data_IF_531520036398
#
_entry.id   IF_531520036398
#
_cell.length_a   1.000
_cell.length_b   1.000
_cell.length_c   1.000
_cell.angle_alpha   90.00
_cell.angle_beta   90.00
_cell.angle_gamma   90.00
#
_symmetry.space_group_name_H-M   'P 1'
#
loop_
_entity.id
_entity.type
_entity.pdbx_description
1 polymer ?
#
# COMPACT_ATOMS: atom_id res chain seq x y z
N UNK A 1 -0.45 -21.04 -18.52
CA UNK A 1 0.38 -19.86 -17.50
C UNK A 1 -0.46 -18.81 -17.09
N UNK A 2 -0.35 -18.69 -15.80
CA UNK A 2 -1.32 -17.51 -15.32
C UNK A 2 -0.70 -16.09 -15.47
N UNK A 3 -1.49 -15.49 -15.59
CA UNK A 3 -1.39 -13.70 -16.09
C UNK A 3 -0.33 -13.22 -15.14
N UNK A 4 0.90 -12.35 -15.18
CA UNK A 4 1.56 -11.89 -13.69
C UNK A 4 0.56 -10.75 -12.87
N UNK A 5 0.33 -10.93 -11.71
CA UNK A 5 -0.57 -10.20 -10.92
C UNK A 5 0.45 -8.66 -10.91
N UNK A 6 -0.52 -7.35 -10.41
CA UNK A 6 -0.36 -6.35 -10.48
C UNK A 6 0.13 -5.79 -9.09
N UNK A 7 0.77 -4.86 -8.65
CA UNK A 7 1.85 -4.08 -7.79
C UNK A 7 0.36 -2.88 -7.39
N UNK A 8 -0.14 -2.65 -6.60
CA UNK A 8 -0.82 -1.59 -5.98
C UNK A 8 -0.29 -1.02 -4.94
N UNK A 9 0.14 0.38 -4.94
CA UNK A 9 0.72 1.08 -3.94
C UNK A 9 -0.37 1.86 -3.33
N UNK A 10 -0.79 1.39 -2.50
CA UNK A 10 -2.28 2.53 -2.17
C UNK A 10 -1.18 3.57 -0.75
N UNK A 11 -1.63 4.93 -0.50
CA UNK A 11 -0.94 5.92 0.26
C UNK A 11 -2.16 6.80 0.43
N UNK A 12 -1.92 7.69 1.51
CA UNK A 12 -2.61 8.55 1.87
C UNK A 12 -3.06 9.22 3.16
N UNK A 13 -3.60 9.80 3.67
CA UNK A 13 -3.52 10.70 5.22
C UNK A 13 -4.17 9.54 5.67
N UNK A 14 -3.15 9.68 7.17
CA UNK A 14 -3.89 8.87 8.37
C UNK A 14 -5.20 9.30 9.10
N UNK A 15 -5.78 8.57 8.88
CA UNK A 15 -7.44 8.93 9.12
C UNK A 15 -8.39 8.99 7.86
N UNK A 16 -7.90 8.42 6.85
CA UNK A 16 -8.68 8.53 5.61
C UNK A 16 -9.23 7.39 4.85
N UNK A 17 -9.13 6.15 6.40
CA UNK A 17 -10.11 5.22 6.04
C UNK A 17 -9.24 3.92 5.25
N UNK A 18 -7.92 3.87 5.02
CA UNK A 18 -7.36 3.15 3.46
C UNK A 18 -7.82 1.64 3.80
N UNK A 19 -7.17 1.51 5.06
CA UNK A 19 -7.55 -0.19 5.62
C UNK A 19 -9.08 -0.48 5.42
N UNK A 20 -10.05 -0.11 5.69
CA UNK A 20 -11.26 -0.45 5.31
C UNK A 20 -11.45 -0.78 4.53
N UNK A 21 -11.20 0.36 2.91
CA UNK A 21 -11.18 0.26 1.56
C UNK A 21 -10.69 -1.04 1.28
N UNK A 22 -9.43 -0.77 1.70
CA UNK A 22 -8.65 -2.11 1.26
C UNK A 22 -9.09 -3.62 1.54
N UNK A 23 -9.47 -3.58 2.52
CA UNK A 23 -9.70 -4.68 3.18
C UNK A 23 -11.33 -5.46 2.57
N UNK A 24 -12.52 -4.53 2.28
CA UNK A 24 -13.52 -4.25 1.33
C UNK A 24 -13.17 -4.77 0.15
N UNK A 25 -12.21 -4.40 -0.73
CA UNK A 25 -11.83 -4.54 -2.19
C UNK A 25 -10.85 -5.51 -1.97
N UNK A 26 -10.65 -6.16 -1.22
CA UNK A 26 -10.00 -8.01 -0.61
C UNK A 26 -10.92 -8.64 -1.02
N UNK A 27 -11.80 -8.81 0.23
CA UNK A 27 -12.65 -9.77 0.79
C UNK A 27 -13.41 -10.03 -1.12
N UNK A 28 -13.85 -8.89 -2.09
CA UNK A 28 -14.41 -9.61 -3.31
C UNK A 28 -14.04 -9.98 -4.20
N UNK A 29 -12.49 -10.31 -3.70
CA UNK A 29 -11.67 -10.70 -5.03
C UNK A 29 -10.77 -12.03 -4.32
N UNK A 30 -10.87 -13.33 -5.07
CA UNK A 30 -9.50 -14.23 -4.48
C UNK A 30 -8.12 -14.26 -4.96
N UNK A 31 -7.70 -12.84 -5.30
CA UNK A 31 -6.14 -12.76 -5.97
C UNK A 31 -5.51 -11.88 -5.65
N UNK A 32 -5.95 -11.53 -4.45
CA UNK A 32 -5.14 -10.37 -3.83
C UNK A 32 -4.48 -10.54 -2.65
N UNK A 33 -3.79 -9.94 -2.63
CA UNK A 33 -2.98 -9.97 -0.86
C UNK A 33 -2.42 -9.00 -0.52
N UNK A 34 -2.32 -8.63 0.92
CA UNK A 34 -1.21 -7.37 1.31
C UNK A 34 0.21 -8.24 1.48
N UNK A 35 1.26 -7.29 1.29
CA UNK A 35 3.04 -7.26 1.33
C UNK A 35 3.28 -7.93 2.88
N UNK A 36 3.53 -8.73 3.02
CA UNK A 36 4.18 -9.29 4.61
C UNK A 36 5.31 -8.12 4.50
N UNK A 37 5.28 -7.20 5.30
CA UNK A 37 6.73 -6.30 5.50
C UNK A 37 7.58 -7.05 6.47
N UNK A 38 8.83 -6.59 6.18
CA UNK A 38 9.49 -6.96 7.22
C UNK A 38 10.23 -5.89 8.40
N UNK A 39 10.43 -5.81 9.29
CA UNK A 39 10.35 -5.44 10.62
C UNK A 39 11.66 -5.35 11.63
N UNK A 40 12.15 -4.59 11.97
CA UNK A 40 13.18 -5.37 13.01
C UNK A 40 12.58 -4.69 14.60
N UNK A 41 11.28 -4.73 14.62
CA UNK A 41 10.52 -4.52 16.03
C UNK A 41 10.12 -6.11 16.22
N UNK A 42 10.81 -5.77 17.54
CA UNK A 42 10.20 -7.47 18.27
C UNK A 42 8.38 -7.93 17.73
N UNK A 43 8.54 -9.31 17.78
CA UNK A 43 7.23 -10.14 17.67
C UNK A 43 6.34 -9.82 19.04
N UNK A 44 5.45 -9.25 18.58
CA UNK A 44 3.81 -8.90 20.13
C UNK A 44 3.49 -10.61 20.22
N UNK A 45 2.56 -10.56 21.37
CA UNK A 45 2.11 -11.87 21.91
C UNK A 45 0.96 -12.25 20.87
N UNK A 46 1.11 -13.27 19.94
CA UNK A 46 0.44 -13.82 19.08
C UNK A 46 0.43 -13.52 17.68
N UNK A 47 1.73 -13.20 17.49
CA UNK A 47 2.05 -12.83 15.97
C UNK A 47 3.12 -13.79 15.56
N UNK A 48 3.26 -14.12 14.30
CA UNK A 48 3.86 -15.30 13.79
C UNK A 48 4.62 -14.77 12.35
N UNK A 49 6.29 -14.91 12.75
CA UNK A 49 6.64 -14.81 11.55
C UNK A 49 6.67 -15.27 9.96
N UNK A 50 6.72 -14.20 9.09
CA UNK A 50 6.36 -14.36 7.63
C UNK A 50 4.56 -14.49 7.60
N UNK A 51 3.99 -13.70 8.91
CA UNK A 51 2.85 -14.11 8.57
C UNK A 51 2.33 -12.43 8.63
N UNK A 52 2.08 -11.75 10.00
CA UNK A 52 2.13 -10.60 9.97
C UNK A 52 3.46 -9.78 9.83
N UNK A 53 4.35 -10.12 10.12
CA UNK A 53 5.97 -9.33 9.47
C UNK A 53 6.36 -10.46 9.17
N UNK A 54 7.64 -10.64 8.41
CA UNK A 54 9.02 -11.14 8.82
C UNK A 54 9.89 -10.14 10.11
N UNK A 55 9.72 -11.03 10.84
CA UNK A 55 10.93 -10.44 12.08
C UNK A 55 11.95 -10.60 11.76
N UNK A 56 13.34 -9.39 11.57
CA UNK A 56 15.05 -9.40 11.65
C UNK A 56 15.61 -8.64 12.84
N UNK A 57 16.29 -8.75 13.11
CA UNK A 57 17.25 -8.06 13.78
C UNK A 57 17.61 -6.53 13.01
N UNK A 58 18.29 -5.79 13.42
CA UNK A 58 18.63 -4.53 12.81
C UNK A 58 19.90 -4.73 11.87
N UNK A 59 20.88 -5.90 11.97
CA UNK A 59 22.12 -6.03 11.22
C UNK A 59 22.01 -6.23 9.86
N UNK A 60 20.34 -7.55 10.15
CA UNK A 60 19.83 -7.97 8.95
C UNK A 60 19.21 -7.07 7.94
N UNK A 61 18.54 -6.03 8.53
CA UNK A 61 17.83 -5.24 8.10
C UNK A 61 18.45 -4.03 7.38
N UNK A 62 19.69 -3.72 8.02
CA UNK A 62 20.90 -3.09 7.14
C UNK A 62 21.40 -3.92 5.77
N UNK A 63 21.91 -5.04 5.91
CA UNK A 63 22.28 -5.89 5.36
C UNK A 63 21.48 -5.67 3.55
N UNK A 64 20.35 -5.89 4.09
CA UNK A 64 18.78 -6.29 3.27
C UNK A 64 18.42 -4.42 2.65
N UNK A 65 18.89 -3.17 3.23
CA UNK A 65 19.22 -2.46 2.61
C UNK A 65 19.96 -1.86 1.80
N UNK A 66 21.45 -2.53 1.68
CA UNK A 66 22.32 -2.44 1.42
C UNK A 66 22.43 -3.17 -0.18
N UNK A 67 21.99 -4.37 0.17
CA UNK A 67 22.16 -5.17 -0.96
C UNK A 67 21.04 -4.94 -1.75
N UNK A 68 19.93 -3.95 -1.59
CA UNK A 68 18.67 -3.95 -2.45
C UNK A 68 17.58 -4.84 -2.29
N UNK A 69 17.58 -5.69 -1.61
CA UNK A 69 16.89 -6.58 -1.15
C UNK A 69 14.83 -5.75 -0.72
N UNK A 70 15.17 -4.74 -0.66
CA UNK A 70 13.95 -4.32 -0.30
C UNK A 70 13.31 -2.86 -1.88
N UNK A 71 12.07 -3.22 -1.58
CA UNK A 71 11.12 -2.16 -2.53
C UNK A 71 11.08 -0.19 -1.67
N UNK A 72 10.87 -0.62 -0.34
CA UNK A 72 10.67 0.59 0.09
C UNK A 72 11.14 -0.08 1.71
N UNK A 73 11.78 1.31 1.97
CA UNK A 73 11.95 0.93 3.91
C UNK A 73 11.77 2.71 4.61
N UNK A 74 11.34 2.11 5.70
CA UNK A 74 11.07 3.47 6.58
C UNK A 74 11.43 3.42 7.79
N UNK A 75 11.96 4.45 8.72
CA UNK A 75 12.03 4.08 10.24
C UNK A 75 10.23 4.82 10.82
N UNK A 76 10.32 3.84 11.91
CA UNK A 76 9.07 4.40 12.40
C UNK A 76 9.02 4.15 14.26
N UNK A 77 8.90 5.21 14.68
CA UNK A 77 8.85 4.97 16.01
C UNK A 77 10.31 3.65 16.70
N UNK A 78 11.69 4.43 16.33
CA UNK A 78 13.14 3.45 16.45
C UNK A 78 12.61 1.87 16.01
N UNK A 79 12.52 2.04 15.32
CA UNK A 79 11.96 0.73 14.31
C UNK A 79 11.70 1.10 12.66
N UNK A 80 12.84 -0.32 11.99
CA UNK A 80 12.63 -0.08 10.70
C UNK A 80 11.49 -0.83 10.16
N UNK A 81 11.07 -0.53 9.15
CA UNK A 81 10.07 -1.06 8.18
C UNK A 81 10.47 -1.22 6.77
N UNK A 82 9.99 -2.70 5.72
CA UNK A 82 10.28 -1.98 4.32
C UNK A 82 9.35 -3.56 3.45
N UNK A 83 9.35 -3.55 2.25
CA UNK A 83 8.66 -4.03 1.84
C UNK A 83 9.99 -5.31 1.11
N UNK A 84 9.77 -6.42 0.83
CA UNK A 84 11.33 -7.66 0.89
C UNK A 84 10.62 -7.44 -0.77
N UNK A 85 11.17 -7.60 -1.64
CA UNK A 85 11.15 -7.33 -3.04
C UNK A 85 11.25 -8.34 -3.41
N UNK A 86 12.07 -9.71 -2.77
CA UNK A 86 11.90 -11.01 -3.72
C UNK A 86 10.23 -11.66 -3.21
N UNK A 87 9.94 -11.21 -2.11
CA UNK A 87 8.47 -11.74 -2.01
C UNK A 87 7.53 -11.22 -2.85
N UNK A 88 7.14 -9.62 -3.06
CA UNK A 88 6.64 -8.91 -3.85
C UNK A 88 6.33 -9.87 -5.10
N UNK A 89 7.68 -10.05 -5.65
CA UNK A 89 8.09 -10.89 -7.28
C UNK A 89 7.10 -11.99 -7.19
N UNK A 90 7.75 -12.71 -6.16
CA UNK A 90 7.09 -14.44 -6.48
C UNK A 90 5.56 -14.40 -6.38
N UNK A 91 5.16 -13.53 -5.41
CA UNK A 91 3.39 -13.44 -5.68
C UNK A 91 2.74 -12.45 -6.77
N UNK A 92 3.62 -11.66 -7.03
CA UNK A 92 2.99 -11.00 -8.71
C UNK A 92 3.55 -12.24 -9.96
N UNK A 93 4.43 -13.06 -9.69
CA UNK A 93 4.68 -14.41 -10.49
C UNK A 93 3.77 -15.52 -10.39
N UNK A 94 2.99 -15.51 -9.51
CA UNK A 94 2.43 -16.76 -8.88
C UNK A 94 0.77 -16.26 -9.31
N UNK A 95 0.75 -14.72 -9.87
CA UNK A 95 -0.68 -14.08 -10.44
C UNK A 95 -1.72 -13.93 -9.31
N UNK A 96 -1.04 -13.20 -7.87
CA UNK A 96 -1.51 -12.87 -7.34
C UNK A 96 -1.63 -11.04 -7.29
N UNK A 97 -2.39 -9.99 -7.49
CA UNK A 97 -2.12 -8.53 -7.34
C UNK A 97 -1.71 -8.65 -5.31
N UNK A 98 -0.77 -7.80 -5.87
CA UNK A 98 -0.13 -7.42 -4.00
C UNK A 98 -0.64 -5.69 -3.59
N UNK A 99 -1.19 -5.81 -2.79
CA UNK A 99 -1.06 -4.25 -2.15
C UNK A 99 0.02 -4.25 -1.25
N UNK A 100 0.04 -2.64 -1.36
CA UNK A 100 1.34 -1.98 -0.60
C UNK A 100 -0.06 -0.81 0.08
N UNK A 101 0.68 -0.75 1.59
CA UNK A 101 -0.33 0.12 2.27
C UNK A 101 0.95 1.29 3.02
N UNK A 102 1.35 1.88 1.89
CA UNK A 102 2.69 2.71 2.81
C UNK A 102 2.54 4.25 2.30
N UNK A 103 3.51 5.15 2.79
CA UNK A 103 3.40 6.43 2.57
C UNK A 103 3.85 6.53 1.58
N UNK A 104 3.76 8.24 1.57
CA UNK A 104 4.22 8.68 -0.14
C UNK A 104 5.67 8.71 -0.58
N UNK A 105 6.71 8.44 0.55
CA UNK A 105 8.06 8.60 0.70
C UNK A 105 8.60 7.17 0.31
N UNK A 106 7.63 5.84 0.65
CA UNK A 106 7.93 4.45 0.62
C UNK A 106 7.57 4.11 -1.36
N UNK A 107 6.09 5.16 -1.39
CA UNK A 107 5.47 4.85 -2.74
C UNK A 107 6.43 5.68 -4.10
N UNK A 108 7.50 6.51 -3.63
CA UNK A 108 8.40 6.93 -4.53
C UNK A 108 9.65 6.05 -4.80
N UNK A 109 9.99 5.05 -3.37
CA UNK A 109 10.78 4.52 -3.67
C UNK A 109 10.45 3.22 -4.54
N UNK A 110 9.20 2.76 -4.31
CA UNK A 110 8.77 2.09 -4.92
C UNK A 110 8.58 1.93 -6.55
N UNK A 111 7.98 3.31 -7.03
CA UNK A 111 7.77 3.78 -8.45
C UNK A 111 9.29 3.83 -8.92
N UNK A 112 10.38 4.42 -8.49
CA UNK A 112 11.82 4.11 -8.75
C UNK A 112 12.68 3.07 -9.22
N UNK A 113 11.86 1.91 -8.43
CA UNK A 113 12.25 0.36 -8.68
C UNK A 113 11.20 -0.45 -9.18
N UNK A 114 10.10 -0.31 -9.42
CA UNK A 114 8.76 -0.80 -9.89
C UNK A 114 8.11 0.02 -11.05
N UNK A 115 8.46 1.00 -11.58
CA UNK A 115 7.50 2.06 -12.03
C UNK A 115 6.36 1.59 -12.67
N UNK A 116 5.81 -0.01 -13.36
CA UNK A 116 4.47 0.05 -13.23
C UNK A 116 3.65 -0.20 -12.31
N UNK A 117 4.32 -0.30 -11.49
CA UNK A 117 3.34 -0.36 -10.04
C UNK A 117 1.87 1.02 -10.26
N UNK A 118 1.01 0.47 -9.99
CA UNK A 118 -0.20 0.99 -10.03
C UNK A 118 0.02 1.66 -8.60
N UNK A 119 -0.66 3.70 -8.91
CA UNK A 119 -0.44 4.09 -7.12
C UNK A 119 -1.86 4.85 -7.12
N UNK A 120 -2.44 4.47 -5.97
CA UNK A 120 -3.78 4.92 -5.87
C UNK A 120 -3.09 5.44 -4.24
N UNK A 121 -4.31 7.33 -4.32
CA UNK A 121 -4.18 7.38 -3.27
C UNK A 121 -5.63 7.81 -2.90
N UNK A 122 -5.41 7.65 -1.48
CA UNK A 122 -6.98 7.11 -0.69
C UNK A 122 -7.40 8.61 0.13
N UNK A 123 -8.50 9.31 -0.22
CA UNK A 123 -8.24 10.78 0.75
C UNK A 123 -10.01 10.59 1.32
N UNK A 124 -10.12 11.24 2.60
CA UNK A 124 -11.75 11.65 3.00
C UNK A 124 -12.12 13.18 2.11
N UNK A 125 -13.53 12.85 2.30
CA UNK A 125 -13.79 14.22 1.34
C UNK A 125 -13.59 15.44 1.21
N UNK A 126 -13.39 15.75 2.65
CA UNK A 126 -12.36 17.05 3.26
C UNK A 126 -11.24 17.15 4.22
N UNK A 127 -10.96 18.09 4.70
CA UNK A 127 -9.76 17.98 5.54
C UNK A 127 -10.98 18.30 7.09
N UNK A 128 -12.06 18.70 7.14
CA UNK A 128 -12.93 19.30 8.04
C UNK A 128 -13.45 17.60 8.50
N UNK A 129 -13.45 16.90 7.15
CA UNK A 129 -13.95 15.49 7.80
C UNK A 129 -12.83 14.15 8.11
N UNK A 130 -11.72 14.47 7.13
CA UNK A 130 -10.52 14.39 8.25
C UNK A 130 -9.98 14.45 9.62
N UNK A 131 -10.29 15.75 9.99
CA UNK A 131 -10.60 16.20 11.37
C UNK A 131 -11.31 15.61 12.22
N UNK A 132 -12.74 15.57 11.92
CA UNK A 132 -13.64 14.64 13.19
C UNK A 132 -13.09 13.36 13.08
N UNK A 133 -12.78 12.20 12.00
CA UNK A 133 -12.39 11.11 12.17
C UNK A 133 -11.15 10.75 13.05
N UNK A 134 -10.29 11.95 13.14
CA UNK A 134 -9.36 11.89 14.04
C UNK A 134 -9.77 12.21 15.36
N UNK A 135 -10.38 13.17 15.42
CA UNK A 135 -11.22 13.46 16.61
C UNK A 135 -11.65 12.36 17.60
N UNK A 136 -12.70 11.46 16.53
CA UNK A 136 -13.61 10.48 16.82
C UNK A 136 -12.53 9.54 17.58
N UNK A 137 -11.65 8.85 17.17
CA UNK A 137 -10.78 7.97 17.86
C UNK A 137 -10.55 7.72 19.51
N UNK A 138 -10.49 9.13 19.84
CA UNK A 138 -10.52 9.48 21.24
C UNK A 138 -8.98 9.37 21.57
N UNK A 139 -8.26 8.87 20.78
CA UNK A 139 -6.55 8.12 21.33
C UNK A 139 -5.52 9.43 21.29
N UNK A 140 -6.09 10.23 20.46
CA UNK A 140 -5.17 11.59 19.86
C UNK A 140 -5.18 12.98 20.99
N UNK A 141 -4.13 13.75 21.33
CA UNK A 141 -4.49 14.90 22.13
C UNK A 141 -4.96 16.14 21.05
N UNK A 142 -5.21 16.80 20.74
CA UNK A 142 -5.31 18.60 19.92
C UNK A 142 -4.20 18.51 19.56
N UNK A 143 -3.18 18.34 20.05
CA UNK A 143 -1.73 18.63 19.23
C UNK A 143 -1.52 17.67 18.33
N UNK A 144 -2.06 16.65 18.35
CA UNK A 144 -1.50 15.35 17.54
C UNK A 144 -2.44 15.50 16.47
N UNK A 145 -3.60 15.72 16.56
CA UNK A 145 -4.31 16.15 15.59
C UNK A 145 -4.23 17.14 14.36
N UNK A 146 -3.37 18.37 15.24
CA UNK A 146 -3.39 19.13 14.36
C UNK A 146 -2.17 19.07 13.20
N UNK A 147 -0.90 18.67 14.17
CA UNK A 147 -0.21 17.69 13.36
C UNK A 147 0.01 16.68 12.04
N UNK A 148 -1.46 15.81 12.17
CA UNK A 148 -1.89 15.07 10.98
C UNK A 148 -2.60 16.01 10.16
N UNK A 149 -3.17 17.10 10.82
CA UNK A 149 -3.45 18.04 9.74
C UNK A 149 -2.16 18.54 8.51
N UNK A 150 -2.14 18.97 8.97
CA UNK A 150 -0.54 19.22 8.27
C UNK A 150 -0.01 18.89 8.35
N UNK A 151 0.10 17.01 8.29
CA UNK A 151 1.00 16.38 7.28
C UNK A 151 0.35 16.04 6.28
N UNK A 152 -1.15 16.10 6.71
CA UNK A 152 -1.95 15.57 5.33
C UNK A 152 -2.17 16.66 4.46
N UNK A 153 -2.09 17.99 4.28
CA UNK A 153 -1.76 18.75 3.48
C UNK A 153 -0.66 18.77 2.97
N UNK A 154 0.12 18.53 3.35
CA UNK A 154 1.64 18.06 2.69
C UNK A 154 1.47 16.99 1.78
N UNK A 155 0.69 15.98 2.38
CA UNK A 155 0.55 14.64 1.64
C UNK A 155 0.02 14.92 -0.11
N UNK A 156 -0.86 15.65 0.17
CA UNK A 156 -2.01 16.04 -1.05
C UNK A 156 -1.32 16.92 -1.80
N UNK A 157 -0.10 17.78 -1.83
CA UNK A 157 0.72 18.25 -2.72
C UNK A 157 1.45 17.09 -3.09
N UNK A 158 1.62 15.76 -2.93
CA UNK A 158 2.30 14.92 -3.87
C UNK A 158 1.41 14.21 -4.54
N UNK A 159 -0.16 14.54 -4.48
CA UNK A 159 -1.42 13.73 -4.59
C UNK A 159 -1.24 13.78 -6.84
N UNK A 160 -0.98 14.67 -7.31
CA UNK A 160 -0.40 14.43 -8.64
C UNK A 160 0.64 13.51 -9.31
N UNK A 161 1.51 12.94 -8.07
CA UNK A 161 2.30 11.20 -8.39
C UNK A 161 1.70 9.89 -8.71
N UNK A 162 0.07 10.05 -8.27
CA UNK A 162 -0.25 9.09 -8.27
C UNK A 162 -1.45 8.71 -9.52
N UNK A 163 -1.71 7.78 -10.12
CA UNK A 163 -2.01 7.18 -11.23
C UNK A 163 -3.64 7.25 -10.89
N UNK A 164 -4.04 7.63 -9.96
CA UNK A 164 -5.82 7.35 -9.54
C UNK A 164 -5.50 8.26 -7.52
N UNK A 165 -6.90 8.94 -7.59
CA UNK A 165 -7.51 9.37 -6.40
C UNK A 165 -8.95 9.01 -6.34
N UNK A 166 -8.88 8.39 -5.36
CA UNK A 166 -10.53 7.41 -4.61
C UNK A 166 -10.52 8.75 -3.44
N UNK A 167 -11.29 9.49 -2.93
CA UNK A 167 -12.69 9.65 -1.95
C UNK A 167 -13.54 8.82 -1.27
N UNK A 168 -13.08 8.38 0.04
CA UNK A 168 -13.61 7.66 0.64
C UNK A 168 -14.50 8.40 1.48
N UNK A 169 -15.57 8.94 0.95
CA UNK A 169 -16.91 9.43 1.60
C UNK A 169 -18.15 8.14 2.15
N UNK A 170 -18.39 7.29 0.91
CA UNK A 170 -18.50 5.90 1.39
C UNK A 170 -17.64 5.10 1.19
N UNK A 171 -17.31 3.49 2.61
CA UNK A 171 -15.99 2.90 2.16
C UNK A 171 -16.44 1.55 1.15
N UNK A 172 -18.21 1.24 0.93
CA UNK A 172 -18.27 0.46 0.18
C UNK A 172 -18.21 0.79 -1.14
N UNK A 173 -18.54 2.41 -1.87
CA UNK A 173 -18.34 3.02 -2.80
C UNK A 173 -16.65 2.47 -3.17
N UNK A 174 -15.76 3.61 -1.99
CA UNK A 174 -14.55 3.39 -2.52
C UNK A 174 -13.71 2.14 -2.42
N UNK A 175 -14.75 1.42 -2.40
CA UNK A 175 -14.04 -0.14 -2.17
C UNK A 175 -14.00 -0.53 -3.73
N UNK A 176 -15.16 -0.37 -4.16
CA UNK A 176 -15.92 -0.90 -5.33
C UNK A 176 -14.97 0.13 -6.57
N UNK A 177 -14.57 1.27 -6.50
CA UNK A 177 -13.22 2.25 -6.94
C UNK A 177 -12.15 1.20 -7.34
N UNK A 178 -11.78 1.07 -6.14
CA UNK A 178 -10.66 0.12 -6.06
C UNK A 178 -10.81 -0.64 -7.05
N UNK A 179 -11.79 -1.64 -6.53
CA UNK A 179 -11.78 -3.26 -7.10
C UNK A 179 -12.36 -2.73 -8.67
N UNK A 180 -12.71 -1.70 -9.56
CA UNK A 180 -12.95 -1.21 -10.84
C UNK A 180 -11.38 -0.64 -11.43
N UNK A 181 -10.59 -0.02 -10.66
CA UNK A 181 -9.38 0.14 -10.78
C UNK A 181 -8.16 -0.89 -11.27
N UNK A 182 -8.17 -1.93 -10.03
CA UNK A 182 -7.66 -3.04 -10.22
C UNK A 182 -7.98 -3.71 -11.63
N UNK A 183 -9.10 -4.20 -11.56
CA UNK A 183 -9.90 -4.70 -12.87
C UNK A 183 -9.31 -4.20 -14.34
N UNK A 184 -8.72 -3.04 -14.20
CA UNK A 184 -8.86 -1.66 -15.64
C UNK A 184 -7.41 -2.14 -15.98
N UNK A 185 -6.40 -2.24 -14.52
CA UNK A 185 -5.30 -2.29 -14.92
C UNK A 185 -5.00 -3.78 -15.27
N UNK A 186 -5.42 -4.79 -14.96
CA UNK A 186 -5.43 -6.12 -15.23
C UNK A 186 -5.99 -6.03 -17.05
N UNK A 187 -6.65 -5.37 -17.30
CA UNK A 187 -6.93 -5.61 -18.77
C UNK A 187 -6.12 -4.13 -19.80
N UNK A 188 -5.25 -3.96 -19.26
CA UNK A 188 -4.16 -2.82 -20.19
C UNK A 188 -3.47 -4.23 -21.43
N UNK A 189 -3.56 -3.33 -22.33
CA UNK A 189 -3.18 -3.88 -23.17
C UNK A 189 -1.34 -4.31 -23.34
N UNK A 190 -0.19 -3.36 -22.51
CA UNK A 190 0.40 -3.75 -21.86
C UNK A 190 0.32 -4.82 -20.88
N UNK A 191 1.46 -5.90 -21.03
CA UNK A 191 0.51 -7.23 -20.46
C UNK A 191 -0.19 -8.23 -20.78
N UNK A 192 -0.60 -7.96 -21.85
CA UNK A 192 -1.71 -9.03 -22.70
C UNK A 192 -1.26 -9.18 -23.87
N UNK A 193 0.27 -8.94 -24.86
CA UNK A 193 0.41 -9.41 -26.32
C UNK A 193 0.31 -10.16 -26.60
N UNK A 194 0.69 -11.00 -25.68
CA UNK A 194 0.45 -12.36 -25.91
C UNK A 194 -0.84 -13.23 -26.26
N UNK A 195 -1.82 -12.91 -25.78
CA UNK A 195 -3.07 -13.09 -26.14
C UNK A 195 -3.16 -12.72 -27.52
N UNK A 196 -2.91 -11.71 -28.60
CA UNK A 196 -3.06 -11.31 -29.83
C UNK A 196 -1.94 -12.40 -30.46
N UNK A 197 -0.38 -12.92 -30.21
CA UNK A 197 0.44 -14.21 -30.76
C UNK A 197 -0.45 -15.23 -30.22
N UNK A 198 -1.28 -15.67 -29.44
CA UNK A 198 -1.72 -17.09 -29.32
C UNK A 198 -3.34 -16.66 -28.76
N UNK A 199 -4.07 -16.66 -29.91
CA UNK A 199 -5.44 -16.40 -29.64
C UNK A 199 -6.37 -17.86 -29.06
N UNK A 200 -7.10 -17.50 -27.99
CA UNK A 200 -7.33 -18.35 -27.27
C UNK A 200 -8.60 -19.53 -28.04
#
# INVERSE_FOLDING_TARGET
MNEKGKLIVISGPSGAGKSTVVFKAIEARGNVCFSTSVTTRKPRPGEIDGKEYFFVDLDRFREMVENDELLEHAEYVANSYGTPRAYVERMLNDGMDVILDIEVQGARQVNEKMPDAVKVFIIPPSLDELKRRLESRGTDTARAVEARLIRARQEYREADFYDYIIVNDDADKAAAELSAIMTAERCRAAGRERLLTNPV
#
